data_IF_826129752932
#
_entry.id   IF_826129752932
#
_cell.length_a   1.000
_cell.length_b   1.000
_cell.length_c   1.000
_cell.angle_alpha   90.00
_cell.angle_beta   90.00
_cell.angle_gamma   90.00
#
_symmetry.space_group_name_H-M   'P 1'
#
loop_
_entity.id
_entity.type
_entity.pdbx_description
1 polymer ?
#
# COMPACT_ATOMS: atom_id res chain seq x y z
N UNK A 1 63.75 -28.54 -20.28
CA UNK A 1 62.62 -28.75 -19.87
C UNK A 1 61.67 -28.00 -19.82
N UNK A 2 60.85 -27.93 -19.85
CA UNK A 2 60.10 -27.14 -20.51
C UNK A 2 58.54 -27.10 -19.51
N UNK A 3 58.53 -25.89 -18.51
CA UNK A 3 57.04 -25.46 -17.56
C UNK A 3 57.00 -24.54 -18.25
N UNK A 4 55.57 -24.71 -19.17
CA UNK A 4 54.73 -23.57 -19.39
C UNK A 4 53.60 -23.27 -17.89
N UNK A 5 53.50 -22.27 -17.58
CA UNK A 5 52.15 -21.53 -16.16
C UNK A 5 51.30 -21.34 -16.82
N UNK A 6 50.22 -22.14 -17.02
CA UNK A 6 48.70 -21.90 -17.77
C UNK A 6 48.02 -21.02 -16.25
N UNK A 7 47.97 -19.54 -17.43
CA UNK A 7 47.40 -18.59 -16.67
C UNK A 7 45.86 -19.09 -16.78
N UNK A 8 45.00 -19.56 -16.30
CA UNK A 8 43.27 -18.96 -16.84
C UNK A 8 43.09 -17.80 -15.78
N UNK A 9 42.61 -17.09 -16.23
CA UNK A 9 41.77 -15.64 -15.72
C UNK A 9 40.50 -15.93 -16.24
N UNK A 10 40.15 -16.55 -14.62
CA UNK A 10 38.21 -16.03 -14.56
C UNK A 10 37.68 -15.17 -15.71
N UNK A 11 36.65 -15.49 -16.38
CA UNK A 11 36.06 -14.53 -17.30
C UNK A 11 34.82 -13.97 -16.18
N UNK A 12 35.20 -12.86 -15.23
CA UNK A 12 34.15 -11.91 -14.59
C UNK A 12 33.46 -10.94 -15.74
N UNK A 13 31.96 -11.62 -16.19
CA UNK A 13 30.87 -10.86 -16.77
C UNK A 13 30.47 -9.14 -15.84
N UNK A 14 31.07 -8.13 -16.02
CA UNK A 14 31.16 -6.85 -15.75
C UNK A 14 30.27 -6.34 -17.03
N UNK A 15 29.09 -6.55 -16.42
CA UNK A 15 27.62 -5.36 -17.51
C UNK A 15 28.72 -4.13 -17.87
N UNK A 16 28.47 -3.73 -18.84
CA UNK A 16 29.73 -2.07 -18.64
C UNK A 16 28.52 -1.17 -18.64
N UNK A 17 29.02 -0.11 -18.02
CA UNK A 17 28.72 1.27 -17.11
C UNK A 17 27.57 1.49 -18.30
N UNK A 18 28.01 1.29 -19.52
CA UNK A 18 27.03 1.98 -20.57
C UNK A 18 25.64 0.97 -21.28
N UNK A 19 25.46 -0.12 -20.61
CA UNK A 19 24.89 -1.05 -20.78
C UNK A 19 23.19 -0.72 -19.19
N UNK A 20 24.68 -0.77 -18.44
CA UNK A 20 23.32 0.34 -17.21
C UNK A 20 22.87 1.49 -17.13
N UNK A 21 23.51 2.42 -18.13
CA UNK A 21 22.94 3.73 -18.21
C UNK A 21 21.78 3.57 -19.68
N UNK A 22 21.65 2.66 -20.53
CA UNK A 22 20.53 2.69 -21.24
C UNK A 22 19.17 1.95 -20.50
N UNK A 23 19.88 0.77 -19.75
CA UNK A 23 18.57 0.20 -19.07
C UNK A 23 17.92 1.36 -18.09
N UNK A 24 18.48 2.37 -17.61
CA UNK A 24 18.23 3.31 -16.64
C UNK A 24 17.65 4.29 -17.37
N UNK A 25 17.72 4.91 -18.59
CA UNK A 25 17.23 5.62 -19.31
C UNK A 25 16.14 5.47 -20.41
N UNK A 26 16.08 4.01 -20.41
CA UNK A 26 14.58 3.32 -21.69
C UNK A 26 13.81 3.26 -19.99
N UNK A 27 14.05 2.63 -19.13
CA UNK A 27 13.08 3.04 -17.71
C UNK A 27 12.40 4.15 -17.47
N UNK A 28 13.58 5.27 -17.79
CA UNK A 28 13.01 6.91 -17.57
C UNK A 28 12.06 7.38 -18.46
N UNK A 29 12.19 6.70 -19.56
CA UNK A 29 11.53 7.32 -20.83
C UNK A 29 10.14 6.37 -20.90
N UNK A 30 10.46 5.42 -20.64
CA UNK A 30 8.61 3.81 -20.20
C UNK A 30 7.87 4.80 -19.27
N UNK A 31 8.68 4.92 -18.22
CA UNK A 31 8.38 4.70 -16.75
C UNK A 31 7.50 6.22 -16.77
N UNK A 32 8.62 7.25 -16.59
CA UNK A 32 8.65 8.94 -16.28
C UNK A 32 7.36 9.54 -16.61
N UNK A 33 6.75 9.03 -17.61
CA UNK A 33 5.23 9.62 -17.97
C UNK A 33 4.33 9.07 -16.68
N UNK A 34 4.20 7.92 -16.04
CA UNK A 34 3.41 7.15 -15.50
C UNK A 34 3.66 8.42 -13.59
N UNK A 35 4.88 8.41 -13.33
CA UNK A 35 5.62 9.02 -12.49
C UNK A 35 4.94 10.30 -12.27
N UNK A 36 4.64 11.36 -13.35
CA UNK A 36 4.18 12.30 -13.18
C UNK A 36 2.66 13.02 -13.23
N UNK A 37 1.82 11.96 -13.75
CA UNK A 37 0.39 11.87 -14.24
C UNK A 37 -0.23 11.31 -12.80
N UNK A 38 0.56 10.15 -12.18
CA UNK A 38 -0.17 9.84 -11.05
C UNK A 38 -0.36 10.72 -9.66
N UNK A 39 0.84 12.20 -9.96
CA UNK A 39 0.70 13.01 -8.96
C UNK A 39 -0.89 14.28 -9.49
N UNK A 40 -1.32 13.55 -9.96
CA UNK A 40 -2.74 14.55 -10.52
C UNK A 40 -3.76 13.87 -9.45
N UNK A 41 -3.92 12.69 -8.76
CA UNK A 41 -4.65 11.95 -7.74
C UNK A 41 -5.30 13.19 -6.70
N UNK A 42 -4.33 14.66 -7.00
CA UNK A 42 -4.67 14.72 -5.31
C UNK A 42 -5.74 16.26 -5.35
N UNK A 43 -6.71 16.01 -5.84
CA UNK A 43 -7.87 17.10 -5.45
C UNK A 43 -9.19 17.02 -5.07
N UNK A 44 -8.68 16.22 -3.63
CA UNK A 44 -10.01 16.54 -2.57
C UNK A 44 -9.54 16.67 -1.39
N UNK A 45 -8.82 17.64 -1.49
CA UNK A 45 -7.99 18.57 0.41
C UNK A 45 -9.39 18.18 1.20
N UNK A 46 -10.66 18.89 0.57
CA UNK A 46 -11.63 18.91 1.42
C UNK A 46 -12.74 17.80 2.40
N UNK A 47 -12.45 16.42 1.05
CA UNK A 47 -12.70 15.17 1.59
C UNK A 47 -11.69 14.39 3.12
N UNK A 48 -10.58 14.44 2.63
CA UNK A 48 -9.75 13.94 3.26
C UNK A 48 -9.85 14.55 5.09
N UNK A 49 -10.11 16.31 4.91
CA UNK A 49 -9.92 17.26 6.00
C UNK A 49 -11.57 16.44 7.03
N UNK A 50 -12.63 16.44 6.15
CA UNK A 50 -13.50 16.05 6.87
C UNK A 50 -13.76 14.58 6.92
N UNK A 51 -13.26 13.63 6.66
CA UNK A 51 -13.12 12.38 7.07
C UNK A 51 -12.55 12.29 8.13
N UNK A 52 -11.45 13.16 8.36
CA UNK A 52 -9.93 12.73 9.57
C UNK A 52 -11.08 13.77 10.57
N UNK A 53 -11.96 14.49 10.75
CA UNK A 53 -12.37 15.38 11.35
C UNK A 53 -13.71 14.26 11.70
N UNK A 54 -14.27 13.73 11.27
CA UNK A 54 -15.35 12.36 11.41
C UNK A 54 -14.77 11.56 12.39
N UNK A 55 -13.45 10.85 11.87
CA UNK A 55 -12.81 10.01 12.92
C UNK A 55 -12.45 10.62 14.11
N UNK A 56 -12.16 11.83 14.04
CA UNK A 56 -11.56 12.34 15.83
C UNK A 56 -13.35 12.60 16.70
N UNK A 57 -14.57 12.83 15.99
CA UNK A 57 -15.52 13.04 16.57
C UNK A 57 -15.84 11.44 16.86
N UNK A 58 -15.92 10.43 16.23
CA UNK A 58 -16.16 8.94 16.79
C UNK A 58 -15.27 8.74 17.86
N UNK A 59 -13.86 9.04 17.97
CA UNK A 59 -13.44 8.58 19.34
C UNK A 59 -14.12 9.59 20.11
N UNK A 60 -14.62 10.60 20.50
CA UNK A 60 -15.23 11.01 21.98
C UNK A 60 -17.25 10.72 21.68
N UNK A 61 -17.37 10.21 20.60
CA UNK A 61 -18.85 10.38 20.58
C UNK A 61 -19.31 8.73 21.00
N UNK A 62 -20.44 8.91 22.40
CA UNK A 62 -20.67 7.35 22.12
C UNK A 62 -21.83 6.39 21.51
N UNK A 63 -22.05 7.21 20.73
CA UNK A 63 -23.22 7.12 19.54
C UNK A 63 -22.43 6.38 18.47
N UNK A 64 -22.81 5.69 17.84
CA UNK A 64 -22.67 4.74 16.67
C UNK A 64 -22.54 5.90 15.58
N UNK A 65 -21.87 6.37 15.08
CA UNK A 65 -21.65 7.45 13.84
C UNK A 65 -21.06 6.59 13.11
N UNK A 66 -21.05 6.83 11.44
CA UNK A 66 -20.21 6.46 10.62
C UNK A 66 -19.59 7.59 10.49
N UNK A 67 -18.03 7.21 10.11
CA UNK A 67 -16.66 8.10 9.09
C UNK A 67 -17.75 8.54 8.20
N UNK A 68 -17.43 10.11 7.77
CA UNK A 68 -17.49 10.74 6.63
C UNK A 68 -16.02 10.32 5.45
N UNK A 69 -16.31 8.85 5.64
CA UNK A 69 -14.83 8.75 4.78
C UNK A 69 -15.41 7.75 3.59
N UNK A 70 -15.36 8.27 2.38
CA UNK A 70 -16.08 7.41 1.32
C UNK A 70 -14.71 6.75 0.61
N UNK A 71 -14.78 5.32 0.75
CA UNK A 71 -14.37 4.54 0.34
C UNK A 71 -14.11 4.82 -1.63
N UNK A 72 -13.18 4.74 -2.37
CA UNK A 72 -12.78 4.92 -3.65
C UNK A 72 -12.83 3.50 -4.74
N UNK A 73 -13.61 3.38 -5.63
CA UNK A 73 -13.37 2.74 -6.47
C UNK A 73 -12.39 2.20 -7.67
N UNK A 74 -11.78 1.39 -7.71
CA UNK A 74 -10.87 1.59 -8.72
C UNK A 74 -10.85 0.27 -10.10
N UNK A 75 -10.61 0.41 -10.92
CA UNK A 75 -10.98 -0.35 -12.28
C UNK A 75 -9.48 -0.87 -12.94
N UNK A 76 -8.86 -1.67 -13.18
CA UNK A 76 -7.50 -1.95 -13.69
C UNK A 76 -7.60 -2.51 -14.88
N UNK A 77 -7.51 -1.80 -16.15
CA UNK A 77 -7.16 -2.39 -17.76
C UNK A 77 -5.85 -2.65 -17.98
N UNK A 78 -5.74 -3.01 -19.17
CA UNK A 78 -4.04 -3.58 -19.64
C UNK A 78 -3.56 -2.00 -19.86
N UNK A 79 -4.29 -0.80 -20.18
CA UNK A 79 -3.85 0.23 -20.55
C UNK A 79 -4.04 1.19 -20.15
N UNK A 80 -5.17 1.35 -19.16
CA UNK A 80 -5.37 2.19 -18.38
C UNK A 80 -6.37 2.25 -16.74
N UNK A 81 -6.20 2.97 -16.01
CA UNK A 81 -6.59 2.93 -14.67
C UNK A 81 -7.88 4.04 -14.56
N UNK A 82 -9.11 3.31 -14.11
CA UNK A 82 -10.53 4.13 -13.65
C UNK A 82 -10.76 4.48 -12.34
N UNK A 83 -11.44 5.37 -11.68
CA UNK A 83 -12.03 5.75 -10.84
C UNK A 83 -13.64 5.50 -10.51
N UNK A 84 -13.99 4.43 -10.23
CA UNK A 84 -15.56 4.65 -10.26
C UNK A 84 -16.25 5.24 -9.26
N UNK A 85 -17.10 6.30 -9.64
CA UNK A 85 -18.20 7.05 -9.04
C UNK A 85 -19.47 6.78 -9.02
N UNK A 86 -20.28 6.64 -7.94
CA UNK A 86 -21.60 5.92 -8.30
C UNK A 86 -22.29 5.01 -8.46
N UNK A 87 -21.68 4.31 -8.64
CA UNK A 87 -21.80 2.87 -9.31
C UNK A 87 -21.94 3.10 -10.98
N UNK A 88 -21.31 4.15 -11.56
CA UNK A 88 -21.31 4.72 -12.97
C UNK A 88 -19.49 4.31 -13.08
N UNK A 89 -19.31 4.33 -14.08
CA UNK A 89 -17.33 4.55 -14.44
C UNK A 89 -17.99 5.98 -14.98
N UNK A 90 -17.97 7.07 -13.98
CA UNK A 90 -17.80 8.26 -14.95
C UNK A 90 -16.24 8.18 -15.18
N UNK A 91 -16.32 8.54 -16.23
CA UNK A 91 -14.50 8.49 -17.18
C UNK A 91 -13.61 9.58 -16.51
N UNK A 92 -13.19 10.05 -15.36
CA UNK A 92 -12.30 10.00 -14.61
C UNK A 92 -10.59 9.06 -14.89
N UNK A 93 -10.40 8.69 -15.96
CA UNK A 93 -8.95 8.03 -16.47
C UNK A 93 -7.94 8.69 -15.81
N UNK A 94 -7.34 7.84 -14.71
CA UNK A 94 -6.76 8.54 -13.61
C UNK A 94 -4.80 7.83 -14.57
N UNK A 95 -4.72 7.11 -15.37
CA UNK A 95 -3.73 6.99 -16.14
C UNK A 95 -3.78 6.49 -17.42
N UNK A 96 -3.63 6.99 -18.88
CA UNK A 96 -3.72 6.44 -19.91
C UNK A 96 -2.17 6.03 -20.40
N UNK A 97 -2.40 5.27 -21.33
CA UNK A 97 -1.46 4.75 -22.39
C UNK A 97 -0.17 4.37 -21.74
N UNK A 98 -0.40 3.39 -20.93
CA UNK A 98 0.99 2.56 -20.45
C UNK A 98 0.53 1.09 -20.82
N UNK A 99 1.67 0.08 -20.31
CA UNK A 99 1.89 -1.33 -20.62
C UNK A 99 1.60 -1.43 -19.24
N UNK A 100 0.44 -2.30 -18.64
CA UNK A 100 0.42 -3.10 -17.51
C UNK A 100 1.46 -3.96 -17.11
N UNK A 101 1.95 -3.67 -16.21
CA UNK A 101 2.91 -4.97 -15.33
C UNK A 101 2.96 -4.60 -14.11
N UNK A 102 4.28 -5.63 -13.35
CA UNK A 102 4.09 -5.39 -12.13
C UNK A 102 4.47 -4.14 -11.10
N UNK A 103 5.30 -3.14 -11.79
CA UNK A 103 5.78 -1.91 -11.24
C UNK A 103 4.61 -0.75 -11.19
N UNK A 104 3.80 -0.90 -12.39
CA UNK A 104 2.86 0.09 -12.37
C UNK A 104 1.36 -0.17 -11.46
N UNK A 105 1.52 -1.79 -11.09
CA UNK A 105 0.58 -2.03 -10.02
C UNK A 105 0.93 -2.20 -8.68
N UNK A 106 2.24 -2.29 -8.50
CA UNK A 106 2.88 -1.64 -6.99
C UNK A 106 3.07 -0.44 -7.11
N UNK A 107 3.23 0.41 -8.04
CA UNK A 107 3.15 2.13 -7.73
C UNK A 107 1.66 2.28 -7.30
N UNK A 108 0.87 1.76 -7.77
CA UNK A 108 -0.85 2.37 -7.60
C UNK A 108 -1.34 2.10 -6.19
N UNK A 109 -0.79 0.54 -5.96
CA UNK A 109 -1.04 0.05 -4.92
C UNK A 109 -0.15 0.80 -3.55
N UNK A 110 1.08 1.15 -3.67
CA UNK A 110 2.10 1.98 -2.63
C UNK A 110 1.25 3.64 -3.02
N UNK A 111 0.84 4.06 -4.27
CA UNK A 111 0.06 5.44 -3.81
C UNK A 111 -1.46 5.26 -3.37
N UNK A 112 -1.65 4.18 -3.39
CA UNK A 112 -3.46 3.66 -2.67
C UNK A 112 -3.36 3.78 -0.98
N UNK A 113 -2.56 2.93 -0.61
CA UNK A 113 -1.61 2.79 0.76
C UNK A 113 -0.87 4.16 1.17
N UNK A 114 -0.65 5.00 0.93
CA UNK A 114 -0.13 6.50 0.82
C UNK A 114 -1.30 7.25 1.23
N UNK A 115 -2.39 7.35 0.51
CA UNK A 115 -3.34 7.66 0.45
C UNK A 115 -4.30 7.67 1.47
N UNK A 116 -4.54 6.18 1.96
CA UNK A 116 -4.93 5.64 2.81
C UNK A 116 -4.50 5.93 4.50
N UNK A 117 -3.32 5.89 4.64
CA UNK A 117 -2.66 6.38 5.72
C UNK A 117 -2.91 7.70 6.06
N UNK A 118 -3.15 8.61 4.74
CA UNK A 118 -3.77 10.35 4.92
C UNK A 118 -4.89 10.32 5.33
N UNK A 119 -5.50 9.66 4.96
CA UNK A 119 -7.26 9.48 5.33
C UNK A 119 -7.59 9.35 6.73
N UNK A 120 -6.84 8.37 7.25
CA UNK A 120 -6.55 7.66 8.66
C UNK A 120 -5.75 8.53 9.72
N UNK A 121 -5.43 9.56 8.80
CA UNK A 121 -4.82 10.90 10.29
C UNK A 121 -3.34 10.75 9.86
N UNK A 122 -2.93 10.01 9.34
CA UNK A 122 -1.10 9.51 9.25
C UNK A 122 -0.80 8.64 10.55
N UNK A 123 0.56 8.55 10.36
CA UNK A 123 1.41 7.26 11.31
C UNK A 123 1.21 8.14 12.83
N UNK A 124 0.74 9.16 13.11
CA UNK A 124 0.80 9.70 14.30
C UNK A 124 -0.86 9.65 14.82
N UNK A 125 -1.73 8.91 14.01
CA UNK A 125 -3.15 9.27 14.04
C UNK A 125 -3.68 8.86 15.60
N UNK A 126 -4.69 9.68 15.87
CA UNK A 126 -5.52 9.00 17.27
C UNK A 126 -6.90 8.91 16.71
N UNK A 127 -7.14 8.51 15.30
CA UNK A 127 -8.64 8.36 14.55
C UNK A 127 -9.41 7.19 15.14
N UNK A 128 -8.97 6.26 15.82
CA UNK A 128 -9.82 5.34 16.49
C UNK A 128 -9.30 5.29 17.94
N UNK A 129 -10.38 6.40 18.58
CA UNK A 129 -10.28 6.35 20.44
C UNK A 129 -10.56 5.18 20.59
N UNK A 130 -10.95 5.45 22.47
CA UNK A 130 -10.82 3.69 23.15
C UNK A 130 -12.07 3.10 23.19
N UNK A 131 -13.35 4.27 22.27
CA UNK A 131 -14.46 3.36 22.24
C UNK A 131 -14.97 2.57 21.30
N UNK A 132 -14.01 2.99 20.07
CA UNK A 132 -14.13 2.29 18.80
C UNK A 132 -13.21 1.09 19.19
N UNK A 133 -11.98 1.16 19.52
CA UNK A 133 -11.43 -0.18 19.94
C UNK A 133 -11.66 -1.12 20.75
N UNK A 134 -12.86 -0.94 21.29
CA UNK A 134 -13.82 -1.93 21.98
C UNK A 134 -14.19 -3.05 21.63
N UNK A 135 -13.74 -3.60 20.97
CA UNK A 135 -13.82 -5.32 20.55
C UNK A 135 -12.34 -5.75 19.43
N UNK A 136 -11.27 -5.46 19.17
CA UNK A 136 -10.13 -5.45 19.40
C UNK A 136 -9.16 -4.82 17.96
N UNK A 137 -10.18 -4.68 17.09
CA UNK A 137 -9.27 -3.90 15.52
C UNK A 137 -10.91 -3.38 14.65
N UNK A 138 -10.14 -2.25 14.40
CA UNK A 138 -11.33 -1.10 13.63
C UNK A 138 -10.22 -0.91 12.24
N UNK A 139 -11.12 -0.72 11.67
CA UNK A 139 -10.97 -0.56 10.05
C UNK A 139 -11.68 0.74 9.54
N UNK A 140 -10.78 1.82 8.51
CA UNK A 140 -11.36 2.67 7.82
C UNK A 140 -11.05 2.11 6.40
N UNK A 141 -11.95 1.26 5.26
CA UNK A 141 -11.77 0.98 3.98
C UNK A 141 -11.60 2.54 3.87
N UNK A 142 -10.62 2.87 2.40
CA UNK A 142 -10.06 3.76 1.87
C UNK A 142 -10.12 3.31 0.26
N UNK A 143 -9.92 2.36 -0.51
CA UNK A 143 -10.48 2.16 -1.58
C UNK A 143 -10.54 0.94 -1.63
N UNK A 144 -11.10 0.29 -3.17
CA UNK A 144 -11.46 -1.07 -3.43
C UNK A 144 -10.54 -1.52 -5.01
N UNK A 145 -10.28 -2.15 -5.42
CA UNK A 145 -9.58 -2.56 -6.56
C UNK A 145 -9.82 -3.74 -6.95
N UNK A 146 -10.53 -3.80 -8.66
CA UNK A 146 -10.60 -4.31 -8.92
C UNK A 146 -9.54 -4.58 -10.36
N UNK A 147 -9.42 -6.10 -10.99
CA UNK A 147 -8.80 -5.92 -12.46
C UNK A 147 -10.06 -6.32 -13.34
N UNK A 148 -10.30 -5.82 -14.34
CA UNK A 148 -11.08 -5.84 -15.77
C UNK A 148 -10.63 -7.42 -15.92
N UNK A 149 -11.53 -7.84 -16.76
CA UNK A 149 -11.25 -9.45 -17.31
C UNK A 149 -10.71 -9.48 -18.29
N UNK A 150 -10.51 -8.06 -19.21
CA UNK A 150 -9.82 -8.18 -20.56
C UNK A 150 -7.85 -8.14 -19.60
N UNK A 151 -7.85 -7.73 -18.66
CA UNK A 151 -6.42 -8.12 -18.48
C UNK A 151 -5.96 -9.24 -18.32
N UNK A 152 -4.65 -9.11 -19.15
CA UNK A 152 -3.80 -10.38 -19.44
C UNK A 152 -2.69 -10.72 -18.85
N UNK A 153 -2.67 -10.43 -17.77
CA UNK A 153 -1.40 -10.60 -16.80
C UNK A 153 -2.24 -11.09 -15.62
N UNK A 154 -2.23 -12.82 -15.03
CA UNK A 154 -3.00 -13.49 -14.46
C UNK A 154 -2.04 -12.84 -12.83
N UNK A 155 -1.45 -12.39 -12.34
CA UNK A 155 -0.73 -11.72 -11.28
C UNK A 155 0.28 -11.18 -11.78
N UNK A 156 0.36 -10.31 -10.56
CA UNK A 156 1.33 -9.22 -9.98
C UNK A 156 2.11 -9.50 -8.82
N UNK A 157 3.24 -9.17 -8.97
CA UNK A 157 4.46 -9.47 -8.06
C UNK A 157 5.23 -8.46 -7.27
N UNK A 158 6.20 -8.87 -6.16
CA UNK A 158 6.68 -7.50 -6.12
C UNK A 158 6.57 -6.30 -4.84
N UNK A 159 4.92 -6.08 -4.40
CA UNK A 159 4.64 -4.82 -4.07
C UNK A 159 5.67 -4.56 -2.74
N UNK A 160 6.07 -5.90 -2.11
CA UNK A 160 6.97 -5.66 -0.76
C UNK A 160 8.28 -4.85 -1.00
N UNK A 161 8.98 -5.56 -1.92
CA UNK A 161 10.23 -4.96 -2.06
C UNK A 161 10.20 -3.45 -3.02
N UNK A 162 8.80 -3.20 -3.77
CA UNK A 162 8.56 -2.02 -4.38
C UNK A 162 8.44 -0.78 -3.27
N UNK A 163 7.59 -1.25 -2.12
CA UNK A 163 7.86 -0.01 -0.54
C UNK A 163 9.22 -0.14 -0.18
N UNK A 164 9.72 -1.10 -0.01
CA UNK A 164 11.14 -1.30 0.45
C UNK A 164 11.96 -0.63 -0.17
N UNK A 165 12.12 -0.35 -1.60
CA UNK A 165 13.08 0.02 -2.47
C UNK A 165 12.75 1.53 -3.07
N UNK A 166 11.72 1.74 -3.15
CA UNK A 166 11.10 3.04 -4.18
C UNK A 166 10.51 4.23 -3.01
N UNK A 167 11.31 5.32 -3.71
CA UNK A 167 10.99 6.30 -2.57
C UNK A 167 9.47 7.19 -3.13
N UNK A 168 9.30 7.85 -1.71
CA UNK A 168 7.69 8.40 -2.23
C UNK A 168 8.04 9.73 -3.61
N UNK A 169 7.19 9.76 -4.41
CA UNK A 169 7.56 10.70 -5.20
C UNK A 169 7.62 12.25 -4.14
N UNK A 170 8.59 13.04 -4.33
CA UNK A 170 8.39 14.41 -4.09
C UNK A 170 9.40 14.36 -2.67
N UNK A 171 9.62 13.10 -1.51
CA UNK A 171 9.73 13.10 -0.43
C UNK A 171 11.37 12.03 -0.60
N UNK A 172 12.06 12.51 0.47
CA UNK A 172 13.57 11.63 0.57
C UNK A 172 13.21 10.75 1.09
N UNK A 173 12.36 9.99 1.19
CA UNK A 173 12.25 8.70 2.01
C UNK A 173 11.69 7.32 1.30
N UNK A 174 11.45 6.41 1.38
CA UNK A 174 11.16 5.29 0.72
C UNK A 174 9.41 4.58 1.49
N UNK A 175 9.03 4.27 0.49
CA UNK A 175 7.27 4.38 1.23
C UNK A 175 7.50 3.65 1.93
N UNK A 176 8.02 2.38 2.56
CA UNK A 176 8.32 1.85 3.74
C UNK A 176 8.38 2.49 4.72
N UNK A 177 9.29 3.52 4.63
CA UNK A 177 10.00 4.50 5.83
C UNK A 177 8.98 5.56 5.92
N UNK A 178 8.12 5.93 5.22
CA UNK A 178 7.24 7.25 4.69
C UNK A 178 6.13 6.27 6.14
N UNK A 179 5.51 5.06 5.58
CA UNK A 179 4.70 4.43 6.11
C UNK A 179 4.73 4.31 7.61
N UNK A 180 5.75 4.42 7.96
CA UNK A 180 6.18 4.07 9.63
C UNK A 180 6.75 4.73 10.60
N UNK A 181 6.58 4.82 12.03
CA UNK A 181 7.40 5.72 12.50
C UNK A 181 8.60 5.84 12.70
N UNK A 182 9.29 4.39 12.94
CA UNK A 182 10.67 3.69 12.96
C UNK A 182 10.68 2.64 12.61
N UNK A 183 12.18 1.81 12.80
CA UNK A 183 12.55 1.00 12.08
C UNK A 183 11.30 -0.65 12.98
N UNK A 184 11.40 -0.08 14.30
CA UNK A 184 10.25 -1.33 15.14
C UNK A 184 9.12 -1.13 14.41
N UNK A 185 8.74 0.01 14.48
CA UNK A 185 7.38 -0.14 13.68
C UNK A 185 6.83 -0.58 12.10
N UNK A 186 8.17 -0.70 11.51
CA UNK A 186 8.15 -1.15 10.44
C UNK A 186 8.27 -2.53 10.39
N UNK A 187 9.10 -3.43 11.38
CA UNK A 187 9.13 -4.93 11.54
C UNK A 187 7.30 -5.51 12.03
N UNK A 188 6.78 -4.35 12.70
CA UNK A 188 5.95 -4.86 13.42
C UNK A 188 4.48 -5.11 12.12
N UNK A 189 4.50 -4.29 11.26
CA UNK A 189 3.78 -3.69 10.42
C UNK A 189 3.92 -4.86 9.58
N UNK A 190 4.62 -5.12 9.52
CA UNK A 190 5.65 -6.51 7.96
C UNK A 190 4.72 -8.03 8.92
N UNK A 191 5.48 -7.96 10.64
CA UNK A 191 4.67 -9.46 11.17
C UNK A 191 3.65 -9.05 11.51
N UNK A 192 2.66 -8.36 11.51
CA UNK A 192 1.50 -8.25 11.70
C UNK A 192 0.76 -8.87 10.52
N UNK A 193 1.17 -8.28 9.16
CA UNK A 193 0.82 -8.62 7.27
C UNK A 193 1.09 -9.65 7.46
N UNK A 194 2.29 -10.59 8.23
CA UNK A 194 2.54 -11.94 7.84
C UNK A 194 1.15 -12.52 8.42
N UNK A 195 1.50 -12.51 9.39
CA UNK A 195 0.38 -13.04 10.53
C UNK A 195 -1.25 -13.39 9.79
N UNK A 196 -1.81 -12.33 9.40
CA UNK A 196 -2.96 -12.05 8.57
C UNK A 196 -3.11 -12.30 6.94
N UNK A 197 -1.99 -13.03 6.43
CA UNK A 197 -2.54 -12.83 4.79
C UNK A 197 -2.49 -11.32 4.38
N UNK A 198 -1.61 -10.46 4.98
CA UNK A 198 -1.80 -8.84 4.69
C UNK A 198 -0.55 -7.89 3.78
N UNK A 199 -0.66 -7.49 2.78
CA UNK A 199 0.11 -6.93 1.72
C UNK A 199 0.36 -5.34 2.52
N UNK A 200 1.80 -5.22 3.25
CA UNK A 200 2.83 -5.41 2.47
C UNK A 200 2.47 -6.81 4.09
N UNK A 201 3.44 -7.96 3.90
CA UNK A 201 3.61 -9.15 4.72
C UNK A 201 4.56 -9.26 4.41
N UNK A 202 5.32 -10.63 5.59
CA UNK A 202 6.82 -10.77 5.24
C UNK A 202 7.01 -11.82 3.71
N UNK A 203 5.79 -12.53 3.56
CA UNK A 203 5.98 -13.41 2.21
C UNK A 203 5.27 -12.48 0.80
N UNK A 204 6.21 -12.83 -0.23
CA UNK A 204 5.38 -12.34 -1.31
C UNK A 204 3.78 -12.82 -1.66
N UNK A 205 3.07 -12.17 -1.69
CA UNK A 205 1.68 -12.37 -1.46
C UNK A 205 1.06 -11.57 -3.22
N UNK A 206 0.95 -12.32 -4.00
CA UNK A 206 0.62 -12.36 -5.47
C UNK A 206 -0.82 -11.11 -5.38
N UNK A 207 -0.42 -10.60 -6.19
CA UNK A 207 -2.33 -9.55 -6.60
C UNK A 207 -2.65 -10.28 -7.84
N UNK A 208 -3.77 -10.90 -7.55
CA UNK A 208 -4.36 -11.47 -8.36
C UNK A 208 -5.36 -10.98 -9.34
N UNK A 209 -5.69 -11.20 -10.59
CA UNK A 209 -6.60 -10.74 -11.85
C UNK A 209 -7.83 -10.74 -11.33
N UNK A 210 -8.50 -12.18 -10.55
CA UNK A 210 -9.64 -12.81 -10.55
C UNK A 210 -9.56 -12.19 -8.76
N UNK A 211 -9.42 -11.14 -7.96
CA UNK A 211 -9.20 -11.03 -6.83
C UNK A 211 -10.14 -9.76 -6.66
N UNK A 212 -10.73 -9.24 -5.64
CA UNK A 212 -11.00 -8.00 -5.68
C UNK A 212 -10.01 -7.41 -4.48
N UNK A 213 -9.41 -6.36 -4.02
CA UNK A 213 -8.84 -6.34 -3.58
C UNK A 213 -9.34 -4.79 -2.59
N UNK A 214 -9.18 -4.47 -1.19
CA UNK A 214 -9.22 -3.41 -0.18
C UNK A 214 -7.74 -3.07 0.06
N UNK A 215 -7.86 -1.67 0.60
CA UNK A 215 -6.81 -0.72 1.18
C UNK A 215 -7.68 -0.33 2.10
N UNK A 216 -7.11 -0.57 3.51
CA UNK A 216 -7.37 -0.18 4.64
C UNK A 216 -6.70 0.50 5.49
N UNK A 217 -6.95 1.48 6.52
CA UNK A 217 -6.04 2.15 7.45
C UNK A 217 -6.54 1.15 8.65
N UNK A 218 -6.02 0.28 9.49
CA UNK A 218 -6.28 -0.18 10.80
C UNK A 218 -5.58 0.12 11.89
N UNK A 219 -6.58 0.43 12.62
CA UNK A 219 -6.24 0.56 14.39
C UNK A 219 -6.11 -0.73 15.04
N UNK A 220 -4.93 -1.35 16.04
CA UNK A 220 -4.81 -2.25 16.59
C UNK A 220 -4.82 -1.89 18.30
N UNK A 221 -5.72 -2.31 19.16
CA UNK A 221 -5.76 -2.45 20.57
C UNK A 221 -4.62 -3.13 20.80
N UNK A 222 -3.78 -2.81 21.59
CA UNK A 222 -2.33 -3.29 21.87
C UNK A 222 -2.65 -4.31 22.90
N UNK A 223 -3.46 -4.66 23.73
CA UNK A 223 -3.94 -5.80 24.52
C UNK A 223 -4.22 -7.11 23.09
N UNK A 224 -4.74 -6.89 22.08
CA UNK A 224 -4.89 -7.99 21.16
C UNK A 224 -4.01 -8.48 20.49
N UNK A 225 -3.34 -7.10 20.05
CA UNK A 225 -1.65 -7.57 19.12
C UNK A 225 -1.04 -8.56 19.74
N UNK A 226 -0.76 -8.53 21.63
CA UNK A 226 -0.50 -9.43 22.24
C UNK A 226 -1.35 -10.88 22.44
N UNK A 227 -2.80 -10.91 22.52
CA UNK A 227 -3.03 -12.41 22.50
C UNK A 227 -2.89 -12.45 20.72
N UNK A 228 -2.61 -12.12 19.59
CA UNK A 228 -2.33 -12.94 18.65
C UNK A 228 -0.93 -13.36 18.57
N UNK A 229 -0.07 -13.12 19.36
CA UNK A 229 1.64 -13.42 19.77
C UNK A 229 2.62 -12.55 19.34
N UNK A 230 1.91 -11.17 19.36
CA UNK A 230 2.61 -10.13 19.03
C UNK A 230 3.10 -10.01 20.27
N UNK A 231 4.91 -10.02 20.11
CA UNK A 231 5.97 -9.37 21.40
C UNK A 231 6.72 -7.78 21.23
N UNK A 232 6.48 -7.13 19.89
CA UNK A 232 6.90 -5.73 19.89
C UNK A 232 6.99 -5.33 21.40
N UNK A 233 8.17 -4.54 21.21
CA UNK A 233 8.51 -4.01 23.03
C UNK A 233 8.04 -2.29 22.76
N UNK A 234 7.46 -1.68 22.12
CA UNK A 234 7.61 -0.11 21.91
C UNK A 234 6.17 0.37 21.81
N UNK A 235 5.22 -0.49 21.79
CA UNK A 235 4.00 1.06 22.35
C UNK A 235 3.92 1.57 23.35
N UNK A 236 4.12 3.06 22.89
CA UNK A 236 4.13 4.09 23.64
C UNK A 236 2.82 4.40 24.42
N UNK A 237 1.94 4.12 23.67
CA UNK A 237 0.69 3.95 23.73
C UNK A 237 -0.32 3.00 23.55
N UNK A 238 -1.63 2.98 23.96
CA UNK A 238 -2.68 1.71 24.13
C UNK A 238 -3.03 1.36 22.39
N UNK A 239 -2.85 1.83 21.47
CA UNK A 239 -3.19 1.52 20.36
C UNK A 239 -2.11 1.85 19.09
N UNK A 240 -2.31 1.29 18.27
CA UNK A 240 -1.49 0.73 16.79
C UNK A 240 -2.15 1.13 15.41
N UNK A 241 -1.21 1.56 14.60
CA UNK A 241 -1.84 2.12 13.55
C UNK A 241 -1.57 1.27 12.16
N UNK A 242 -1.82 0.61 10.97
CA UNK A 242 -1.29 0.15 9.71
C UNK A 242 -2.08 0.62 8.73
N UNK A 243 -1.56 0.42 7.75
CA UNK A 243 -1.92 0.13 6.66
C UNK A 243 -2.00 -1.02 5.55
N UNK A 244 -2.97 -1.64 5.14
CA UNK A 244 -2.41 -2.85 4.59
C UNK A 244 -3.25 -2.70 2.60
N UNK A 245 -3.39 -3.60 2.15
CA UNK A 245 -4.00 -4.15 1.19
C UNK A 245 -4.62 -5.72 1.06
N UNK A 246 -5.74 -6.15 0.85
CA UNK A 246 -5.22 -7.68 0.80
C UNK A 246 -7.00 -7.28 0.11
N UNK A 247 -7.41 -9.17 0.04
CA UNK A 247 -8.35 -9.12 -0.92
C UNK A 247 -9.70 -8.86 0.36
N UNK A 248 -10.92 -8.46 -0.31
CA UNK A 248 -11.99 -8.05 0.20
C UNK A 248 -11.98 -9.17 1.52
N UNK A 249 -12.10 -10.36 0.70
CA UNK A 249 -12.08 -11.86 2.39
C UNK A 249 -11.94 -11.36 3.39
N UNK A 250 -10.17 -11.18 3.03
CA UNK A 250 -9.31 -11.32 3.87
C UNK A 250 -9.51 -9.56 4.88
N UNK A 251 -9.98 -8.63 4.15
CA UNK A 251 -10.02 -7.77 5.09
C UNK A 251 -11.33 -7.60 6.05
N UNK A 252 -12.44 -8.31 5.52
CA UNK A 252 -13.26 -8.29 6.47
C UNK A 252 -13.47 -9.51 7.38
N UNK A 253 -12.02 -10.10 7.43
CA UNK A 253 -11.51 -11.46 8.26
C UNK A 253 -10.72 -10.73 9.46
N UNK A 254 -10.03 -9.64 9.22
CA UNK A 254 -8.91 -8.84 9.69
C UNK A 254 -9.65 -7.73 10.56
N UNK A 255 -11.00 -6.81 9.88
CA UNK A 255 -11.50 -5.91 10.13
C UNK A 255 -12.48 -6.47 11.74
N UNK A 256 -12.63 -5.91 12.78
CA UNK A 256 -13.38 -6.35 13.78
C UNK A 256 -14.58 -5.17 13.76
N UNK A 257 -14.59 -3.54 13.16
CA UNK A 257 -15.44 -2.77 13.01
C UNK A 257 -14.86 -2.26 12.15
N UNK A 258 -15.91 -1.90 10.66
CA UNK A 258 -15.59 -1.29 9.81
C UNK A 258 -16.28 0.07 9.85
N UNK A 259 -15.33 1.40 10.04
CA UNK A 259 -16.04 2.70 10.56
C UNK A 259 -16.77 3.45 10.13
N UNK A 260 -16.71 3.34 7.93
CA UNK A 260 -17.33 3.75 7.01
C UNK A 260 -18.48 3.15 6.43
#
# INVERSE_FOLDING_TARGET
MITIFNNKKGQEGGFSQVQLLIILVISLLIFGPFVVRLMGFGSDIGDKTSCQISLVKLKYSEEEIAANCVPRDFKIYNNKVVEIKDGKSEDSEIVKDFTLGDDQVNELFAKLIGKCLEMGGGINSEAFGRSLLAETTACLECSSVEFDKSVNVDSFVGLREYLEENKVPGIDQKYSEFFTKDENHREDWIVFGDKKDLIPGKYEYPLRKNEIYTVFFLGIKESFAHAIGYEGKFFSRDDVYFVYAATQDKANEVCGKIVN
#
